data_IF_831949481935
#
_entry.id   IF_831949481935
#
_cell.length_a   1.000
_cell.length_b   1.000
_cell.length_c   1.000
_cell.angle_alpha   90.00
_cell.angle_beta   90.00
_cell.angle_gamma   90.00
#
_symmetry.space_group_name_H-M   'P 1'
#
loop_
_entity.id
_entity.type
_entity.pdbx_description
1 polymer ?
#
# COMPACT_ATOMS: atom_id res chain seq x y z
N UNK A 1 31.73 -43.56 -8.65
CA UNK A 1 30.54 -43.51 -7.83
C UNK A 1 29.47 -43.63 -8.46
N UNK A 2 28.88 -44.90 -8.83
CA UNK A 2 27.49 -45.62 -9.47
C UNK A 2 26.49 -44.62 -9.52
N UNK A 3 25.98 -44.24 -10.59
CA UNK A 3 24.22 -43.18 -10.96
C UNK A 3 23.50 -43.36 -9.39
N UNK A 4 23.20 -44.73 -9.54
CA UNK A 4 22.32 -44.94 -8.76
C UNK A 4 22.49 -44.64 -7.06
N UNK A 5 23.80 -44.64 -6.50
CA UNK A 5 24.12 -43.91 -5.22
C UNK A 5 23.47 -41.91 -5.31
N UNK A 6 24.14 -41.59 -6.46
CA UNK A 6 23.49 -40.01 -6.49
C UNK A 6 22.39 -39.94 -6.39
N UNK A 7 21.41 -41.03 -7.12
CA UNK A 7 19.76 -40.47 -6.98
C UNK A 7 19.16 -41.10 -6.04
N UNK A 8 19.58 -42.10 -5.20
CA UNK A 8 19.15 -42.77 -4.20
C UNK A 8 19.36 -40.95 -2.75
N UNK A 9 20.29 -40.75 -3.05
CA UNK A 9 20.87 -39.67 -2.15
C UNK A 9 20.10 -37.86 -2.39
N UNK A 10 19.78 -38.33 -3.66
CA UNK A 10 18.92 -36.81 -4.36
C UNK A 10 17.46 -36.54 -3.46
N UNK A 11 17.19 -38.05 -3.52
CA UNK A 11 15.58 -38.95 -3.07
C UNK A 11 15.60 -38.56 -1.48
N UNK A 12 16.48 -39.22 -0.97
CA UNK A 12 16.67 -39.06 0.71
C UNK A 12 16.71 -37.93 1.02
N UNK A 13 17.11 -37.04 0.08
CA UNK A 13 17.45 -35.66 0.55
C UNK A 13 15.96 -34.74 0.48
N UNK A 14 15.16 -34.86 -0.60
CA UNK A 14 14.25 -34.26 -0.73
C UNK A 14 13.03 -34.61 -0.03
N UNK A 15 12.81 -36.00 0.33
CA UNK A 15 11.97 -36.66 1.29
C UNK A 15 12.22 -36.01 2.56
N UNK A 16 13.13 -35.77 3.43
CA UNK A 16 14.12 -35.43 4.13
C UNK A 16 13.49 -33.63 4.05
N UNK A 17 13.54 -32.90 3.26
CA UNK A 17 13.58 -31.47 3.33
C UNK A 17 11.79 -31.27 3.48
N UNK A 18 10.99 -32.41 2.53
CA UNK A 18 9.50 -32.32 2.36
C UNK A 18 8.99 -32.55 3.85
N UNK A 19 9.61 -33.86 4.38
CA UNK A 19 8.83 -33.63 5.94
C UNK A 19 9.35 -32.78 6.51
N UNK A 20 10.31 -31.63 6.88
CA UNK A 20 10.70 -30.78 7.75
C UNK A 20 9.27 -29.67 7.15
N UNK A 21 9.35 -29.09 6.01
CA UNK A 21 8.43 -28.29 5.18
C UNK A 21 6.69 -28.82 6.08
N UNK A 22 6.33 -29.93 6.01
CA UNK A 22 5.68 -30.98 5.96
C UNK A 22 5.05 -30.54 7.89
N UNK A 23 6.01 -30.41 8.42
CA UNK A 23 6.61 -30.58 10.33
C UNK A 23 5.66 -29.20 10.23
N UNK A 24 6.38 -28.18 9.51
CA UNK A 24 6.16 -26.43 9.76
C UNK A 24 4.76 -26.38 9.49
N UNK A 25 3.92 -26.70 8.49
CA UNK A 25 2.56 -26.58 7.99
C UNK A 25 1.58 -27.58 9.09
N UNK A 26 1.81 -28.59 9.85
CA UNK A 26 1.05 -28.84 10.81
C UNK A 26 0.31 -28.32 11.97
N UNK A 27 0.93 -27.31 12.16
CA UNK A 27 -0.33 -26.41 12.85
C UNK A 27 -0.42 -24.99 12.14
N UNK A 28 -1.96 -25.32 11.80
CA UNK A 28 -2.81 -24.50 11.42
C UNK A 28 -3.44 -23.18 12.41
N UNK A 29 -2.57 -22.11 12.24
CA UNK A 29 -3.05 -21.02 13.39
C UNK A 29 -3.70 -20.23 12.54
N UNK A 30 -5.21 -20.53 13.57
CA UNK A 30 -5.85 -19.05 12.57
C UNK A 30 -6.07 -17.77 13.72
N UNK A 31 -5.38 -16.61 13.07
CA UNK A 31 -5.66 -15.37 13.62
C UNK A 31 -7.00 -14.85 14.06
N UNK A 32 -7.29 -14.61 15.09
CA UNK A 32 -8.88 -13.45 15.37
C UNK A 32 -8.05 -11.92 15.73
N UNK A 33 -8.19 -11.16 15.22
CA UNK A 33 -7.38 -9.64 14.81
C UNK A 33 -8.47 -8.88 15.88
N UNK A 34 -8.74 -8.45 17.06
CA UNK A 34 -9.21 -7.53 17.74
C UNK A 34 -8.78 -5.85 17.87
N UNK A 35 -9.24 -5.30 16.91
CA UNK A 35 -8.62 -3.78 16.31
C UNK A 35 -9.32 -3.09 17.79
N UNK A 36 -10.20 -3.55 18.44
CA UNK A 36 -10.79 -2.65 19.58
C UNK A 36 -9.62 -2.47 20.89
N UNK A 37 -8.66 -3.68 21.08
CA UNK A 37 -8.18 -3.58 22.08
C UNK A 37 -6.90 -3.11 21.93
N UNK A 38 -6.29 -2.53 20.50
CA UNK A 38 -4.70 -1.87 20.09
C UNK A 38 -4.55 -0.70 21.44
N UNK A 39 -3.70 -0.61 22.17
CA UNK A 39 -3.17 -0.06 22.58
C UNK A 39 -2.70 1.12 22.08
N UNK A 40 -3.23 2.50 22.23
CA UNK A 40 -2.57 4.11 21.23
C UNK A 40 -1.20 4.13 21.28
N UNK A 41 -0.48 3.73 20.70
CA UNK A 41 1.28 3.49 20.29
C UNK A 41 1.61 4.73 18.97
N UNK A 42 2.28 5.28 19.14
CA UNK A 42 2.89 6.06 18.04
C UNK A 42 3.51 4.67 16.84
N UNK A 43 2.68 4.97 15.65
CA UNK A 43 3.45 3.91 14.16
C UNK A 43 3.64 4.22 13.58
N UNK A 44 5.25 4.46 12.95
CA UNK A 44 5.81 4.97 12.02
C UNK A 44 5.79 3.73 10.67
N UNK A 45 5.69 4.43 9.63
CA UNK A 45 5.61 3.72 8.23
C UNK A 45 7.11 4.07 7.70
N UNK A 46 7.59 3.05 7.45
CA UNK A 46 8.84 3.01 6.30
C UNK A 46 8.53 2.62 4.64
N UNK A 47 8.98 3.36 3.86
CA UNK A 47 8.90 3.37 2.39
C UNK A 47 10.29 3.05 1.99
N UNK A 48 10.39 2.38 1.10
CA UNK A 48 12.07 2.28 0.38
C UNK A 48 11.74 2.19 -0.70
N UNK A 49 12.88 2.49 -1.66
CA UNK A 49 12.72 2.69 -3.10
C UNK A 49 14.67 3.38 -3.59
N UNK A 50 14.80 1.90 -4.02
CA UNK A 50 16.43 1.61 -4.48
C UNK A 50 16.55 1.59 -6.11
N UNK A 51 15.65 1.85 -7.17
CA UNK A 51 15.83 1.84 -8.48
C UNK A 51 14.66 2.55 -9.01
N UNK A 52 14.82 3.45 -10.27
CA UNK A 52 13.80 3.81 -10.72
C UNK A 52 12.81 3.30 -11.75
N UNK A 53 13.66 2.79 -12.78
CA UNK A 53 13.31 1.75 -13.66
C UNK A 53 12.68 0.94 -13.51
N UNK A 54 13.15 0.02 -12.00
CA UNK A 54 12.21 -1.35 -11.56
C UNK A 54 11.05 -0.35 -10.98
N UNK A 55 11.11 0.43 -10.17
CA UNK A 55 10.42 1.05 -9.08
C UNK A 55 10.24 2.43 -9.49
N UNK A 56 9.52 2.88 -10.49
CA UNK A 56 9.03 4.08 -11.81
C UNK A 56 7.85 5.25 -10.31
N UNK A 57 9.11 6.26 -9.92
CA UNK A 57 8.39 6.97 -8.83
C UNK A 57 6.93 7.38 -8.69
N UNK A 58 5.95 7.41 -9.47
CA UNK A 58 4.69 7.61 -9.65
C UNK A 58 3.77 6.23 -8.46
N UNK A 59 4.45 4.91 -8.54
CA UNK A 59 3.78 3.56 -7.45
C UNK A 59 4.03 4.13 -6.25
N UNK A 60 5.98 4.64 -5.98
CA UNK A 60 6.27 5.06 -5.15
C UNK A 60 5.31 6.14 -3.83
N UNK A 61 5.43 7.43 -4.93
CA UNK A 61 4.29 7.75 -4.57
C UNK A 61 2.93 7.70 -4.15
N UNK A 62 1.81 6.73 -4.81
CA UNK A 62 0.82 6.48 -4.74
C UNK A 62 0.82 5.84 -3.81
N UNK A 63 2.09 4.64 -3.34
CA UNK A 63 2.20 4.19 -1.87
C UNK A 63 2.34 5.06 -0.97
N UNK A 64 2.70 6.28 -0.74
CA UNK A 64 3.10 7.45 -0.19
C UNK A 64 1.64 8.11 0.69
N UNK A 65 0.96 8.20 -0.72
CA UNK A 65 -0.56 9.19 -0.63
C UNK A 65 -1.11 7.96 0.02
N UNK A 66 -1.22 6.70 -0.23
CA UNK A 66 -2.09 5.90 0.48
C UNK A 66 -1.75 5.28 2.06
N UNK A 67 -0.68 5.68 2.54
CA UNK A 67 -0.01 5.49 3.60
C UNK A 67 -0.38 6.53 4.70
N UNK A 68 -0.44 8.27 4.34
CA UNK A 68 -0.74 8.74 5.06
C UNK A 68 -2.36 9.24 5.12
N UNK A 69 -3.05 8.66 4.49
CA UNK A 69 -4.71 8.56 4.48
C UNK A 69 -5.26 7.04 5.52
N UNK A 70 -3.81 6.54 5.72
CA UNK A 70 -4.38 4.91 6.61
C UNK A 70 -4.89 5.70 8.04
N UNK A 71 -6.30 4.98 8.60
CA UNK A 71 -7.26 5.37 9.63
C UNK A 71 -6.66 4.91 10.48
N UNK A 72 -5.70 4.84 11.31
CA UNK A 72 -5.35 4.12 12.72
C UNK A 72 -6.01 4.38 13.72
N UNK A 73 -6.06 3.20 14.58
CA UNK A 73 -7.20 3.22 15.78
C UNK A 73 -6.41 4.57 16.91
N UNK A 74 -6.73 5.35 17.82
CA UNK A 74 -6.13 6.19 18.19
C UNK A 74 -4.78 6.97 17.73
N UNK A 75 -4.55 7.24 16.71
CA UNK A 75 -3.45 7.78 16.23
C UNK A 75 -3.74 8.47 14.69
N UNK A 76 -4.99 9.05 15.02
CA UNK A 76 -5.31 10.30 13.89
C UNK A 76 -4.32 11.52 14.06
N UNK A 77 -3.59 11.82 15.13
CA UNK A 77 -2.18 12.52 15.03
C UNK A 77 -1.09 12.00 15.48
N UNK A 78 -1.03 10.67 15.11
CA UNK A 78 0.72 10.16 15.13
C UNK A 78 1.05 9.10 14.44
N UNK A 79 0.59 9.18 13.03
CA UNK A 79 1.57 8.41 12.25
C UNK A 79 1.93 9.35 11.07
N UNK A 80 3.57 9.11 11.24
CA UNK A 80 4.86 9.46 10.27
C UNK A 80 5.02 8.47 9.19
N UNK A 81 4.98 8.73 8.39
CA UNK A 81 5.47 8.45 7.03
C UNK A 81 6.91 8.92 6.87
N UNK A 82 8.23 8.20 6.51
CA UNK A 82 9.31 7.76 6.60
C UNK A 82 9.58 7.20 4.97
N UNK A 83 10.15 8.09 3.84
CA UNK A 83 10.83 7.52 2.72
C UNK A 83 12.22 7.40 2.51
N UNK A 84 12.86 6.53 2.25
CA UNK A 84 14.22 6.14 1.99
C UNK A 84 14.38 5.55 0.66
N UNK A 85 15.07 6.84 0.01
CA UNK A 85 15.47 6.45 -1.37
C UNK A 85 16.78 6.18 -1.79
N UNK A 86 17.57 5.29 -1.62
CA UNK A 86 18.51 4.21 -2.09
C UNK A 86 19.01 5.12 -3.61
N UNK A 87 18.52 5.17 -4.70
CA UNK A 87 19.10 5.44 -5.91
C UNK A 87 19.10 7.29 -5.62
N UNK A 88 18.74 7.78 -4.60
CA UNK A 88 18.97 9.22 -4.67
C UNK A 88 18.91 10.29 -5.60
N UNK A 89 17.43 9.66 -6.44
CA UNK A 89 17.16 10.21 -7.89
C UNK A 89 16.50 11.37 -7.64
N UNK A 90 16.67 12.36 -8.64
CA UNK A 90 16.32 13.92 -8.31
C UNK A 90 14.43 13.71 -8.63
N UNK A 91 14.22 12.66 -9.20
CA UNK A 91 13.19 12.55 -10.58
C UNK A 91 12.30 12.21 -8.81
N UNK A 92 12.01 10.82 -8.23
CA UNK A 92 11.68 10.60 -7.27
C UNK A 92 11.58 11.67 -6.15
N UNK A 93 12.31 12.27 -5.79
CA UNK A 93 12.16 13.63 -4.70
C UNK A 93 10.95 14.54 -4.44
N UNK A 94 11.77 15.08 -6.41
CA UNK A 94 10.53 16.45 -7.13
C UNK A 94 8.82 15.64 -7.30
N UNK A 95 8.78 14.30 -7.37
CA UNK A 95 8.13 13.40 -7.58
C UNK A 95 7.03 13.48 -5.82
N UNK A 96 7.98 13.09 -4.80
CA UNK A 96 7.59 13.10 -3.35
C UNK A 96 7.21 14.40 -3.25
N UNK A 97 7.84 15.54 -3.53
CA UNK A 97 7.35 16.91 -3.30
C UNK A 97 6.16 17.68 -3.89
N UNK A 98 6.06 17.10 -4.88
CA UNK A 98 4.32 17.18 -5.31
C UNK A 98 3.82 16.07 -4.77
N UNK A 99 3.67 15.31 -4.84
CA UNK A 99 2.58 14.49 -3.82
C UNK A 99 2.42 14.70 -2.19
N UNK A 100 3.72 15.74 -1.62
CA UNK A 100 3.13 16.10 -0.21
C UNK A 100 2.35 17.39 -0.67
N UNK A 101 2.07 18.15 -1.20
CA UNK A 101 1.57 19.33 -1.59
C UNK A 101 0.06 18.74 -2.29
N UNK A 102 -0.23 17.37 -3.10
CA UNK A 102 -1.41 16.66 -3.52
C UNK A 102 -1.65 16.36 -2.06
N UNK A 103 -1.37 15.34 -1.02
CA UNK A 103 -1.70 14.62 -0.11
C UNK A 103 -2.34 16.16 0.80
N UNK A 104 -2.27 17.28 0.83
CA UNK A 104 -2.92 18.24 1.92
C UNK A 104 -4.19 18.34 1.18
N UNK A 105 -4.41 17.96 0.37
CA UNK A 105 -5.85 18.06 -0.23
C UNK A 105 -6.46 16.89 -0.77
N UNK A 106 -5.86 15.59 -0.75
CA UNK A 106 -6.13 14.15 -0.75
C UNK A 106 -6.86 13.21 0.64
N UNK A 107 -5.55 14.17 1.63
CA UNK A 107 -5.88 13.60 2.99
C UNK A 107 -6.59 13.63 3.20
N UNK A 108 -7.59 15.04 3.65
CA UNK A 108 -8.58 15.44 4.57
C UNK A 108 -9.84 14.98 3.45
N UNK A 109 -9.97 15.36 2.41
CA UNK A 109 -10.94 14.29 1.29
C UNK A 109 -11.12 12.92 2.05
N UNK A 110 -10.27 12.32 2.11
CA UNK A 110 -10.68 10.66 1.68
C UNK A 110 -10.90 10.80 3.69
N UNK A 111 -11.22 11.19 4.63
CA UNK A 111 -10.91 11.17 5.96
C UNK A 111 -12.68 11.87 6.10
N UNK A 112 -13.01 12.82 5.68
CA UNK A 112 -14.38 13.06 5.44
C UNK A 112 -15.48 12.15 4.51
N UNK A 113 -15.05 11.57 3.77
CA UNK A 113 -16.11 10.66 2.94
C UNK A 113 -15.52 9.48 3.11
N UNK A 114 -14.63 9.39 3.95
CA UNK A 114 -14.25 7.74 4.37
C UNK A 114 -14.04 7.03 3.13
N UNK A 115 -13.22 7.36 2.41
CA UNK A 115 -12.71 6.59 1.02
C UNK A 115 -12.27 5.33 1.24
N UNK A 116 -12.83 4.15 0.75
CA UNK A 116 -12.37 2.51 1.15
C UNK A 116 -10.70 2.64 0.30
N UNK A 117 -11.21 3.26 -1.24
CA UNK A 117 -9.75 2.84 -1.85
C UNK A 117 -8.72 3.97 -1.85
N UNK A 118 -7.59 4.18 -0.91
CA UNK A 118 -7.19 5.30 -0.76
C UNK A 118 -5.89 5.86 -1.31
N UNK A 119 -5.66 4.37 -2.51
CA UNK A 119 -4.88 5.00 -3.35
C UNK A 119 -5.50 5.81 -5.14
N UNK A 120 -5.00 6.86 -5.35
CA UNK A 120 -5.79 8.18 -6.17
C UNK A 120 -5.36 7.51 -7.47
N UNK A 121 -4.45 6.75 -8.04
CA UNK A 121 -4.63 6.02 -9.10
C UNK A 121 -6.29 5.29 -9.68
N UNK A 122 -5.53 4.15 -8.35
CA UNK A 122 -6.40 3.37 -8.44
C UNK A 122 -8.16 3.59 -8.38
N UNK A 123 -8.42 4.57 -7.59
CA UNK A 123 -9.95 5.81 -7.24
C UNK A 123 -10.26 6.52 -8.10
N UNK A 124 -9.52 6.90 -9.32
CA UNK A 124 -9.80 7.47 -10.26
C UNK A 124 -9.54 6.63 -11.67
N UNK A 125 -9.55 5.57 -11.54
CA UNK A 125 -9.95 4.44 -12.86
C UNK A 125 -11.02 4.19 -13.32
N UNK A 126 -10.84 4.23 -14.73
CA UNK A 126 -12.62 4.25 -15.00
C UNK A 126 -13.32 3.23 -14.38
N UNK A 127 -12.33 2.02 -14.32
CA UNK A 127 -13.65 0.89 -13.52
C UNK A 127 -14.26 1.51 -12.20
N UNK A 128 -13.18 1.98 -11.41
CA UNK A 128 -13.89 2.94 -9.97
C UNK A 128 -15.03 3.65 -10.18
N UNK A 129 -14.66 4.24 -11.54
CA UNK A 129 -15.78 6.23 -11.46
C UNK A 129 -17.20 4.94 -11.96
N UNK A 130 -17.10 4.14 -12.54
CA UNK A 130 -18.73 3.55 -12.84
C UNK A 130 -19.19 2.68 -11.42
N UNK A 131 -18.40 2.51 -10.50
CA UNK A 131 -18.96 1.59 -9.36
C UNK A 131 -19.66 3.04 -8.53
N UNK A 132 -18.58 4.45 -8.66
CA UNK A 132 -19.17 5.13 -7.97
C UNK A 132 -20.87 6.01 -8.31
N UNK A 133 -20.69 5.75 -9.72
CA UNK A 133 -22.21 6.52 -10.49
C UNK A 133 -23.44 5.40 -10.31
N UNK A 134 -23.18 4.25 -9.81
CA UNK A 134 -23.94 2.97 -9.51
C UNK A 134 -24.59 2.91 -8.38
N UNK A 135 -23.79 3.54 -7.13
CA UNK A 135 -24.08 3.11 -5.86
C UNK A 135 -24.32 4.32 -4.87
N UNK A 136 -24.53 5.31 -4.65
CA UNK A 136 -24.75 6.59 -3.88
C UNK A 136 -25.36 7.77 -4.06
N UNK A 137 -26.04 8.01 -2.98
CA UNK A 137 -26.82 9.50 -3.22
C UNK A 137 -26.24 10.66 -2.80
N UNK A 138 -25.03 10.97 -3.43
CA UNK A 138 -24.46 11.70 -3.38
C UNK A 138 -24.80 12.89 -3.18
N UNK A 139 -24.47 13.84 -1.96
CA UNK A 139 -24.20 15.33 -1.70
C UNK A 139 -23.44 15.85 -2.79
N UNK A 140 -24.12 16.88 -3.06
CA UNK A 140 -23.76 17.75 -4.31
C UNK A 140 -21.91 18.37 -4.04
N UNK A 141 -21.77 18.88 -2.80
CA UNK A 141 -20.79 18.83 -2.51
C UNK A 141 -19.39 18.06 -2.66
N UNK A 142 -20.01 16.53 -2.46
CA UNK A 142 -19.04 15.96 -2.50
C UNK A 142 -18.67 15.61 -4.21
N UNK A 143 -20.15 15.83 -5.37
CA UNK A 143 -19.92 15.63 -6.33
C UNK A 143 -18.32 16.87 -6.65
N UNK A 144 -18.75 17.88 -6.43
CA UNK A 144 -18.25 19.22 -6.40
C UNK A 144 -16.51 19.36 -6.20
N UNK A 145 -16.67 18.90 -4.88
CA UNK A 145 -14.85 17.84 -4.52
C UNK A 145 -14.16 16.91 -5.03
N UNK A 146 -14.88 16.07 -5.69
CA UNK A 146 -14.36 15.08 -6.40
C UNK A 146 -13.87 15.70 -7.43
N UNK A 147 -14.65 16.33 -8.73
CA UNK A 147 -14.30 17.09 -9.64
C UNK A 147 -13.31 17.91 -9.08
N UNK A 148 -12.67 18.70 -8.55
CA UNK A 148 -11.92 19.63 -7.96
C UNK A 148 -10.14 18.77 -7.73
N UNK A 149 -10.43 17.63 -7.40
CA UNK A 149 -9.47 16.68 -6.76
C UNK A 149 -9.01 15.87 -8.22
N UNK A 150 -10.08 15.39 -8.63
CA UNK A 150 -9.68 15.01 -9.78
C UNK A 150 -8.88 15.59 -10.79
N UNK A 151 -8.98 16.98 -11.53
CA UNK A 151 -8.15 18.01 -12.00
C UNK A 151 -7.24 18.07 -11.45
N UNK A 152 -7.32 18.34 -9.93
CA UNK A 152 -5.72 18.43 -9.62
C UNK A 152 -4.68 17.11 -9.44
N UNK A 153 -5.55 16.25 -9.79
CA UNK A 153 -4.39 14.81 -9.59
C UNK A 153 -4.58 14.43 -11.43
N UNK A 154 -5.02 15.05 -12.13
CA UNK A 154 -4.44 14.86 -14.00
C UNK A 154 -4.33 15.97 -14.27
N UNK A 155 -3.94 17.25 -13.26
CA UNK A 155 -2.95 18.16 -13.53
C UNK A 155 -1.53 17.88 -13.94
N UNK A 156 -0.74 18.87 -14.59
CA UNK A 156 0.80 18.40 -15.10
C UNK A 156 1.56 18.57 -13.72
N UNK A 157 2.25 17.06 -13.05
CA UNK A 157 3.42 17.31 -12.48
C UNK A 157 4.50 18.24 -12.99
#
# INVERSE_FOLDING_TARGET
>A
MTTWQVEMGCEAWFTFVWVLVISTKWNLLHYLIFPQRLLQRFTDMFVTTADLELEPPIITVNTVLSLMVVDYPGAAHKLAVYVSDDACSPLTFFALSEAAKFAQLWVPFCRIYNIQVRVPFRYFSPAAEQAVSTGRSDSLELQQDWKHIKIKHSGPL
#
